data_IF_631967171965
#
_entry.id   IF_631967171965
#
_cell.length_a   1.000
_cell.length_b   1.000
_cell.length_c   1.000
_cell.angle_alpha   90.00
_cell.angle_beta   90.00
_cell.angle_gamma   90.00
#
_symmetry.space_group_name_H-M   'P 1'
#
loop_
_entity.id
_entity.type
_entity.pdbx_description
1 polymer ?
#
# COMPACT_ATOMS: atom_id res chain seq x y z
N UNK A 1 21.17 -18.37 -2.73
CA UNK A 1 20.71 -17.15 -2.98
C UNK A 1 19.22 -17.48 -4.18
N UNK A 2 18.46 -17.44 -3.74
CA UNK A 2 17.23 -17.55 -5.05
C UNK A 2 17.25 -16.67 -5.50
N UNK A 3 17.33 -16.67 -7.02
CA UNK A 3 17.28 -14.83 -7.53
C UNK A 3 15.94 -14.70 -7.64
N UNK A 4 15.42 -13.60 -7.70
CA UNK A 4 14.29 -12.64 -7.95
C UNK A 4 13.64 -13.48 -9.03
N UNK A 5 13.97 -13.82 -10.11
CA UNK A 5 13.34 -14.01 -11.11
C UNK A 5 13.04 -15.70 -11.17
N UNK A 6 13.14 -16.43 -9.80
CA UNK A 6 12.62 -17.48 -9.49
C UNK A 6 11.13 -17.66 -9.19
N UNK A 7 10.77 -15.92 -8.61
CA UNK A 7 9.47 -16.05 -7.95
C UNK A 7 8.31 -15.53 -8.53
N UNK A 8 6.84 -15.68 -8.55
CA UNK A 8 5.81 -15.31 -8.97
C UNK A 8 5.86 -13.52 -9.46
N UNK A 9 6.03 -13.21 -10.37
CA UNK A 9 5.74 -11.59 -10.94
C UNK A 9 5.11 -10.46 -9.87
N UNK A 10 3.58 -11.36 -9.79
CA UNK A 10 2.72 -10.52 -8.57
C UNK A 10 3.54 -10.81 -7.31
N UNK A 11 3.81 -11.80 -7.15
CA UNK A 11 4.39 -11.80 -5.76
C UNK A 11 5.53 -10.87 -5.22
N UNK A 12 6.72 -10.51 -6.18
CA UNK A 12 7.44 -9.47 -6.52
C UNK A 12 6.74 -8.12 -6.65
N UNK A 13 5.74 -8.14 -6.82
CA UNK A 13 5.41 -6.36 -7.68
C UNK A 13 4.71 -6.08 -6.11
N UNK A 14 3.76 -7.00 -5.39
CA UNK A 14 2.97 -7.20 -4.32
C UNK A 14 4.02 -6.85 -2.63
N UNK A 15 5.44 -7.79 -2.77
CA UNK A 15 6.36 -7.14 -2.12
C UNK A 15 6.97 -6.16 -1.99
N UNK A 16 7.71 -5.54 -2.89
CA UNK A 16 7.83 -4.42 -3.42
C UNK A 16 7.24 -3.20 -3.25
N UNK A 17 5.58 -3.47 -3.42
CA UNK A 17 4.55 -2.04 -3.39
C UNK A 17 4.57 -2.10 -1.39
N UNK A 18 4.76 -2.96 -0.63
CA UNK A 18 4.48 -3.02 0.97
C UNK A 18 5.75 -2.70 1.09
N UNK A 19 7.13 -2.80 0.70
CA UNK A 19 8.07 -2.15 1.16
C UNK A 19 8.83 -0.94 0.35
N UNK A 20 8.00 -0.26 -0.08
CA UNK A 20 8.31 1.35 -0.74
C UNK A 20 7.99 2.41 0.80
N UNK A 21 7.13 2.31 0.95
CA UNK A 21 7.01 3.12 2.69
C UNK A 21 8.25 2.93 3.33
N UNK A 22 9.12 2.67 3.43
CA UNK A 22 10.00 1.81 4.01
C UNK A 22 11.67 2.63 3.53
N UNK A 23 11.32 2.57 2.19
CA UNK A 23 13.06 2.93 1.49
C UNK A 23 13.32 4.68 1.87
N UNK A 24 14.36 4.18 2.55
CA UNK A 24 15.14 5.70 3.00
C UNK A 24 14.63 6.02 4.39
N UNK A 25 14.26 4.98 5.21
CA UNK A 25 13.86 4.77 6.32
C UNK A 25 14.54 3.70 6.87
N UNK A 26 14.87 2.52 6.33
CA UNK A 26 15.68 1.83 6.62
C UNK A 26 16.81 1.70 6.06
N UNK A 27 17.48 0.53 6.53
CA UNK A 27 18.86 0.39 5.71
C UNK A 27 18.87 -0.28 4.56
N UNK A 28 19.56 0.01 3.23
CA UNK A 28 19.28 -0.94 1.99
C UNK A 28 19.67 -2.74 2.45
N UNK A 29 20.10 -2.50 3.26
CA UNK A 29 20.16 -4.23 3.91
C UNK A 29 19.70 -4.79 4.61
N UNK A 30 18.66 -3.79 4.90
CA UNK A 30 17.58 -4.56 5.88
C UNK A 30 16.26 -4.78 4.99
N UNK A 31 16.51 -3.85 4.04
CA UNK A 31 15.09 -4.01 3.14
C UNK A 31 15.26 -5.41 2.05
N UNK A 32 16.28 -5.36 1.64
CA UNK A 32 16.38 -6.65 0.78
C UNK A 32 16.13 -7.70 1.42
N UNK A 33 16.92 -8.03 2.87
CA UNK A 33 16.70 -8.87 3.87
C UNK A 33 15.37 -9.25 4.07
N UNK A 34 14.18 -7.99 4.38
CA UNK A 34 12.57 -8.20 4.43
C UNK A 34 11.92 -8.52 3.09
N UNK A 35 12.67 -8.19 2.11
CA UNK A 35 12.20 -8.58 0.56
C UNK A 35 12.72 -10.03 0.69
N UNK A 36 13.50 -10.60 0.83
CA UNK A 36 13.81 -11.95 0.65
C UNK A 36 12.99 -13.13 1.89
N UNK A 37 13.34 -12.80 3.10
CA UNK A 37 12.20 -13.26 3.69
C UNK A 37 10.61 -13.13 3.43
N UNK A 38 9.96 -12.05 2.76
CA UNK A 38 8.99 -12.15 2.35
C UNK A 38 8.66 -13.04 1.57
N UNK A 39 9.35 -12.80 0.49
CA UNK A 39 9.39 -13.64 -0.77
C UNK A 39 9.16 -15.25 -0.34
N UNK A 40 10.32 -15.64 0.56
CA UNK A 40 10.69 -16.93 0.91
C UNK A 40 9.22 -17.22 1.67
N UNK A 41 8.50 -16.88 2.49
CA UNK A 41 7.24 -16.97 3.36
C UNK A 41 6.24 -17.03 2.25
N UNK A 42 5.74 -15.92 1.05
CA UNK A 42 4.64 -16.08 0.07
C UNK A 42 4.87 -17.06 -0.99
N UNK A 43 5.75 -17.68 -1.08
CA UNK A 43 6.00 -18.96 -1.72
C UNK A 43 5.39 -20.12 -1.43
N UNK A 44 6.25 -20.27 -0.01
CA UNK A 44 6.10 -21.59 0.51
C UNK A 44 5.12 -21.52 1.65
N UNK A 45 4.54 -20.31 1.96
CA UNK A 45 3.03 -20.85 3.21
C UNK A 45 2.32 -21.67 2.74
N UNK A 46 1.14 -22.07 2.89
CA UNK A 46 -0.07 -22.73 2.49
C UNK A 46 -1.12 -21.62 2.19
N UNK A 47 -1.28 -20.84 2.98
CA UNK A 47 -2.04 -19.79 3.25
C UNK A 47 -2.14 -18.60 2.23
N UNK A 48 -0.94 -17.50 1.91
CA UNK A 48 -0.20 -17.22 1.04
C UNK A 48 -0.69 -17.55 -0.79
N UNK A 49 -0.05 -18.96 -0.60
CA UNK A 49 0.18 -19.76 -1.77
C UNK A 49 -1.49 -19.76 -2.21
N UNK A 50 -2.57 -20.42 -1.62
CA UNK A 50 -3.82 -20.60 -1.90
C UNK A 50 -4.32 -19.32 -2.56
N UNK A 51 -4.15 -18.01 -1.59
CA UNK A 51 -4.39 -16.74 -1.98
C UNK A 51 -4.00 -16.34 -3.34
N UNK A 52 -2.95 -16.73 -3.46
CA UNK A 52 -2.48 -16.26 -5.11
C UNK A 52 -3.41 -17.05 -6.03
N UNK A 53 -3.15 -18.44 -5.50
CA UNK A 53 -3.94 -19.58 -6.63
C UNK A 53 -5.59 -18.86 -6.87
N UNK A 54 -6.11 -18.68 -5.81
CA UNK A 54 -7.36 -17.77 -5.98
C UNK A 54 -7.45 -16.33 -6.62
N UNK A 55 -6.59 -16.21 -6.48
CA UNK A 55 -6.69 -14.69 -7.76
C UNK A 55 -6.51 -14.66 -9.10
N UNK A 56 -5.47 -15.42 -9.19
CA UNK A 56 -4.99 -16.45 -10.33
C UNK A 56 -6.07 -17.05 -11.24
N UNK A 57 -7.17 -17.53 -10.79
CA UNK A 57 -8.30 -18.37 -11.18
C UNK A 57 -9.47 -17.56 -11.33
N UNK A 58 -9.12 -15.98 -10.87
CA UNK A 58 -10.47 -15.00 -10.95
C UNK A 58 -10.40 -14.57 -12.43
N UNK A 59 -12.12 -15.06 -12.99
CA UNK A 59 -11.89 -14.55 -14.69
C UNK A 59 -12.46 -13.21 -14.34
N UNK A 60 -11.49 -12.33 -15.33
CA UNK A 60 -11.72 -10.95 -15.58
C UNK A 60 -13.35 -10.30 -15.55
N UNK A 61 -13.04 -9.49 -14.47
CA UNK A 61 -13.98 -9.08 -14.27
C UNK A 61 -15.41 -8.54 -16.11
N UNK A 62 -16.39 -9.44 -16.25
CA UNK A 62 -17.19 -9.10 -17.30
C UNK A 62 -17.90 -7.40 -17.59
N UNK A 63 -17.89 -6.68 -16.22
CA UNK A 63 -18.42 -5.08 -16.52
C UNK A 63 -17.78 -4.71 -14.96
N UNK A 64 -17.28 -3.44 -15.11
CA UNK A 64 -16.78 -2.82 -14.08
C UNK A 64 -17.74 -1.90 -14.07
N UNK A 65 -18.40 -2.17 -12.71
CA UNK A 65 -18.91 -0.72 -12.47
C UNK A 65 -18.39 0.10 -11.13
N UNK A 66 -18.86 1.38 -11.52
CA UNK A 66 -18.91 2.23 -10.31
C UNK A 66 -19.57 1.91 -8.94
N UNK A 67 -19.02 1.13 -8.07
CA UNK A 67 -19.65 1.56 -6.91
C UNK A 67 -19.75 2.35 -5.78
N UNK A 68 -21.06 3.46 -5.97
CA UNK A 68 -20.97 4.12 -5.09
C UNK A 68 -20.49 4.34 -3.87
N UNK A 69 -19.12 5.07 -3.42
CA UNK A 69 -17.80 5.08 -2.36
C UNK A 69 -19.12 5.59 -1.30
N UNK A 70 -19.68 5.22 -0.88
CA UNK A 70 -20.87 5.31 0.25
C UNK A 70 -19.72 6.37 1.47
N UNK A 71 -19.92 7.22 1.17
CA UNK A 71 -19.84 8.63 2.01
C UNK A 71 -20.40 8.32 3.14
N UNK A 72 -19.74 8.40 4.50
CA UNK A 72 -20.11 8.63 5.68
C UNK A 72 -21.71 9.85 5.12
N UNK A 73 -22.48 9.48 6.38
CA UNK A 73 -23.69 10.34 5.69
C UNK A 73 -23.13 12.13 5.72
N UNK A 74 -22.99 12.73 4.72
CA UNK A 74 -22.79 14.07 4.60
C UNK A 74 -23.81 14.84 5.54
N UNK A 75 -23.61 15.39 6.82
CA UNK A 75 -24.50 16.36 7.36
C UNK A 75 -24.68 17.40 6.41
N UNK A 76 -25.77 17.53 6.00
CA UNK A 76 -26.12 18.55 5.01
C UNK A 76 -26.05 20.05 5.86
N UNK A 77 -25.86 20.69 4.79
CA UNK A 77 -25.89 22.21 4.34
C UNK A 77 -24.71 23.63 6.24
N UNK A 78 -23.79 23.96 4.63
CA UNK A 78 -23.92 25.65 4.40
C UNK A 78 -23.16 26.01 5.03
N UNK A 79 -21.76 26.18 4.48
CA UNK A 79 -20.60 27.41 4.30
C UNK A 79 -19.67 27.69 3.27
N UNK A 80 -20.10 29.24 2.65
CA UNK A 80 -19.17 29.30 1.37
C UNK A 80 -17.85 29.07 1.37
N UNK A 81 -17.18 29.02 -0.05
CA UNK A 81 -15.85 29.68 -0.67
C UNK A 81 -14.98 30.13 -0.36
N UNK A 82 -14.01 29.53 -0.68
CA UNK A 82 -12.61 30.08 -0.84
C UNK A 82 -11.31 29.34 -0.72
N UNK A 83 -10.83 29.29 -2.02
CA UNK A 83 -9.52 28.75 -2.59
C UNK A 83 -8.48 29.78 -2.12
N UNK A 84 -6.92 30.39 -1.94
CA UNK A 84 -6.44 28.80 -2.39
C UNK A 84 -4.95 29.68 -0.79
N UNK A 85 -3.96 28.08 -0.42
CA UNK A 85 -3.02 28.55 -0.33
C UNK A 85 -2.63 29.73 1.04
N UNK A 86 -1.92 28.50 1.74
CA UNK A 86 -0.35 29.45 2.28
C UNK A 86 -0.12 29.38 3.43
N UNK A 87 0.52 28.80 4.52
CA UNK A 87 1.80 28.80 5.53
C UNK A 87 1.37 29.56 6.58
N UNK A 88 1.70 28.38 7.59
CA UNK A 88 1.82 28.88 9.04
C UNK A 88 2.96 27.96 9.88
N UNK A 89 4.14 29.28 9.44
CA UNK A 89 5.42 28.55 10.31
C UNK A 89 5.90 28.68 11.35
N UNK A 90 6.19 28.10 12.55
CA UNK A 90 7.02 27.67 13.35
C UNK A 90 6.23 28.93 14.71
N UNK A 91 6.37 29.44 15.44
CA UNK A 91 7.45 29.62 16.85
C UNK A 91 6.56 29.24 18.61
N UNK A 92 7.32 29.28 18.87
CA UNK A 92 7.14 29.50 20.76
C UNK A 92 7.34 30.54 21.29
N UNK A 93 6.45 30.55 22.76
CA UNK A 93 6.65 31.63 24.06
C UNK A 93 5.50 30.83 24.82
N UNK A 94 6.02 30.37 25.97
CA UNK A 94 6.31 30.54 26.96
C UNK A 94 4.96 31.58 28.20
N UNK A 95 4.42 31.32 28.67
CA UNK A 95 3.70 31.74 30.04
C UNK A 95 4.13 32.16 31.22
N UNK A 96 4.35 33.37 31.58
CA UNK A 96 4.75 34.10 32.64
C UNK A 96 4.54 33.55 33.81
#
# INVERSE_FOLDING_TARGET
>A
MKTTREFDPVLVEAVEHALAPYRGKLSPELIEHMREEALALMSVHPYPVALLQALQQRPPPDESHELARGGAPAAAEGAERGDPRGKGRRRAASKR
#
